data_IF_598359747104
#
_entry.id   IF_598359747104
#
_cell.length_a   1.000
_cell.length_b   1.000
_cell.length_c   1.000
_cell.angle_alpha   90.00
_cell.angle_beta   90.00
_cell.angle_gamma   90.00
#
_symmetry.space_group_name_H-M   'P 1'
#
loop_
_entity.id
_entity.type
_entity.pdbx_description
1 polymer ?
#
# COMPACT_ATOMS: atom_id res chain seq x y z
N UNK A 1 -17.74 30.36 -42.83
CA UNK A 1 -17.42 30.90 -41.81
C UNK A 1 -18.53 32.23 -41.97
N UNK A 2 -20.02 31.60 -41.13
CA UNK A 2 -21.05 32.94 -41.09
C UNK A 2 -21.04 33.01 -39.16
N UNK A 3 -21.03 32.56 -38.44
CA UNK A 3 -21.04 32.17 -37.37
C UNK A 3 -20.40 33.63 -36.14
N UNK A 4 -19.63 33.81 -36.67
CA UNK A 4 -18.65 34.72 -36.13
C UNK A 4 -19.09 36.36 -36.67
N UNK A 5 -19.62 36.64 -37.94
CA UNK A 5 -20.25 37.79 -37.89
C UNK A 5 -21.37 37.80 -37.35
N UNK A 6 -22.55 37.28 -37.23
CA UNK A 6 -23.79 37.19 -37.13
C UNK A 6 -23.91 37.18 -35.45
N UNK A 7 -22.38 36.68 -34.70
CA UNK A 7 -21.86 36.95 -33.23
C UNK A 7 -22.27 38.63 -32.99
N UNK A 8 -20.71 39.04 -33.29
CA UNK A 8 -20.28 39.94 -33.68
C UNK A 8 -21.85 41.15 -33.90
N UNK A 9 -22.40 40.96 -34.62
CA UNK A 9 -23.48 41.59 -35.64
C UNK A 9 -24.29 41.84 -34.34
N UNK A 10 -25.01 40.81 -33.43
CA UNK A 10 -25.96 40.84 -32.60
C UNK A 10 -25.63 41.51 -31.28
N UNK A 11 -24.29 41.67 -31.21
CA UNK A 11 -23.51 42.14 -29.65
C UNK A 11 -23.79 43.94 -29.83
N UNK A 12 -23.36 43.98 -31.08
CA UNK A 12 -23.16 45.44 -31.60
C UNK A 12 -24.35 46.18 -31.58
N UNK A 13 -25.61 45.15 -31.62
CA UNK A 13 -27.11 45.35 -32.04
C UNK A 13 -27.92 45.48 -30.80
N UNK A 14 -27.18 44.39 -29.43
CA UNK A 14 -28.31 44.36 -28.52
C UNK A 14 -27.53 44.51 -27.20
N UNK A 15 -25.93 45.26 -27.13
CA UNK A 15 -25.63 45.13 -25.92
C UNK A 15 -26.10 47.12 -25.64
N UNK A 16 -26.58 48.29 -26.04
CA UNK A 16 -27.18 49.05 -25.66
C UNK A 16 -28.45 48.88 -24.63
N UNK A 17 -29.50 48.23 -25.76
CA UNK A 17 -31.15 47.81 -25.35
C UNK A 17 -30.66 46.59 -23.90
N UNK A 18 -30.04 45.74 -24.15
CA UNK A 18 -29.69 44.75 -22.52
C UNK A 18 -29.25 45.62 -21.58
N UNK A 19 -28.36 46.37 -21.68
CA UNK A 19 -28.10 47.52 -20.59
C UNK A 19 -29.16 48.59 -20.38
N UNK A 20 -28.95 49.20 -21.22
CA UNK A 20 -30.21 50.56 -20.68
C UNK A 20 -31.50 49.51 -20.28
N UNK A 21 -31.89 48.40 -20.47
CA UNK A 21 -33.33 48.05 -19.57
C UNK A 21 -32.63 47.25 -18.42
N UNK A 22 -31.31 47.18 -18.17
CA UNK A 22 -31.43 47.01 -16.51
C UNK A 22 -30.91 47.81 -15.94
N UNK A 23 -29.76 49.25 -16.35
CA UNK A 23 -29.96 50.58 -15.54
C UNK A 23 -31.66 50.96 -15.59
N UNK A 24 -32.83 51.13 -16.49
CA UNK A 24 -34.19 50.93 -16.18
C UNK A 24 -34.74 50.30 -15.00
N UNK A 25 -34.49 49.46 -14.84
CA UNK A 25 -34.71 48.12 -13.49
C UNK A 25 -34.22 48.55 -12.39
N UNK A 26 -32.95 49.46 -12.72
CA UNK A 26 -32.27 50.48 -11.02
C UNK A 26 -31.47 49.51 -10.73
N UNK A 27 -30.60 48.42 -12.19
CA UNK A 27 -29.19 47.64 -11.44
C UNK A 27 -28.50 49.32 -11.70
N UNK A 28 -27.48 48.92 -10.90
CA UNK A 28 -26.05 49.63 -11.37
C UNK A 28 -25.68 49.39 -12.06
N UNK A 29 -25.21 50.59 -13.27
CA UNK A 29 -24.40 50.90 -14.45
C UNK A 29 -23.38 49.99 -14.45
N UNK A 30 -22.35 49.56 -13.80
CA UNK A 30 -21.51 48.80 -13.71
C UNK A 30 -21.25 46.88 -13.63
N UNK A 31 -22.67 46.95 -12.68
CA UNK A 31 -22.78 45.54 -12.68
C UNK A 31 -23.59 45.15 -13.65
N UNK A 32 -24.87 45.92 -14.62
CA UNK A 32 -25.64 45.92 -15.64
C UNK A 32 -24.94 45.22 -17.12
N UNK A 33 -23.65 46.36 -16.88
CA UNK A 33 -22.53 45.78 -18.21
C UNK A 33 -22.16 44.91 -17.63
N UNK A 34 -21.61 44.65 -16.54
CA UNK A 34 -20.76 43.02 -16.00
C UNK A 34 -21.72 41.49 -16.36
N UNK A 35 -23.21 41.81 -15.90
CA UNK A 35 -23.71 41.01 -16.20
C UNK A 35 -24.14 40.44 -17.38
N UNK A 36 -24.20 41.51 -18.09
CA UNK A 36 -24.77 41.46 -20.02
C UNK A 36 -23.47 41.07 -20.18
N UNK A 37 -22.07 41.45 -20.31
CA UNK A 37 -21.15 40.68 -20.75
C UNK A 37 -20.83 39.16 -20.45
N UNK A 38 -20.66 39.13 -19.11
CA UNK A 38 -20.94 37.13 -18.52
C UNK A 38 -21.77 36.46 -19.37
N UNK A 39 -23.09 36.99 -19.42
CA UNK A 39 -24.09 36.08 -20.21
C UNK A 39 -23.93 36.16 -21.22
N UNK A 40 -23.61 37.00 -22.23
CA UNK A 40 -23.04 36.59 -23.70
C UNK A 40 -21.91 35.75 -24.05
N UNK A 41 -20.89 36.10 -22.67
CA UNK A 41 -19.76 35.06 -22.82
C UNK A 41 -20.17 33.58 -22.77
N UNK A 42 -21.04 33.53 -21.76
CA UNK A 42 -21.51 32.00 -21.84
C UNK A 42 -22.50 31.48 -22.61
N UNK A 43 -23.09 32.19 -23.44
CA UNK A 43 -23.32 31.91 -25.05
C UNK A 43 -23.06 31.47 -26.15
N UNK A 44 -21.65 32.72 -25.93
CA UNK A 44 -21.03 32.44 -27.06
C UNK A 44 -20.76 30.87 -27.63
N UNK A 45 -20.15 30.14 -26.92
CA UNK A 45 -19.73 28.25 -26.99
C UNK A 45 -21.75 27.87 -27.98
N UNK A 46 -22.44 28.12 -27.40
CA UNK A 46 -23.51 27.85 -27.76
C UNK A 46 -24.38 28.75 -28.92
N UNK A 47 -23.42 29.77 -29.38
CA UNK A 47 -24.31 30.78 -30.38
C UNK A 47 -24.99 30.06 -31.56
N UNK A 48 -24.39 29.02 -32.16
CA UNK A 48 -25.13 29.05 -33.56
C UNK A 48 -26.05 27.71 -33.58
N UNK A 49 -26.69 27.29 -32.37
CA UNK A 49 -27.89 26.76 -31.65
C UNK A 49 -29.08 27.73 -31.51
N UNK A 50 -28.36 28.89 -30.20
CA UNK A 50 -29.91 29.46 -29.95
C UNK A 50 -30.25 30.35 -31.32
N UNK A 51 -29.24 30.86 -32.03
CA UNK A 51 -29.46 31.58 -33.23
C UNK A 51 -30.69 30.73 -34.45
N UNK A 52 -30.49 29.57 -34.28
CA UNK A 52 -31.44 28.39 -34.87
C UNK A 52 -32.91 28.80 -34.43
N UNK A 53 -32.96 29.11 -33.27
CA UNK A 53 -33.95 28.36 -32.01
C UNK A 53 -35.17 30.63 -32.31
N UNK A 54 -36.09 30.45 -32.47
CA UNK A 54 -37.08 31.83 -32.94
C UNK A 54 -37.17 32.57 -31.60
N UNK A 55 -36.60 32.18 -31.11
CA UNK A 55 -36.53 33.30 -29.66
C UNK A 55 -35.17 33.53 -28.85
N UNK A 56 -34.07 33.23 -29.26
CA UNK A 56 -32.41 33.82 -28.59
C UNK A 56 -32.70 35.07 -28.10
N UNK A 57 -33.35 36.29 -28.53
CA UNK A 57 -33.54 37.50 -27.72
C UNK A 57 -34.08 36.84 -26.42
N UNK A 58 -35.23 36.56 -25.97
CA UNK A 58 -36.54 36.34 -25.11
C UNK A 58 -35.48 35.15 -24.30
N UNK A 59 -34.44 34.09 -25.16
CA UNK A 59 -33.87 33.54 -23.87
C UNK A 59 -32.88 33.97 -23.43
N UNK A 60 -32.57 34.80 -24.35
CA UNK A 60 -31.16 35.28 -23.58
C UNK A 60 -31.36 36.75 -22.74
N UNK A 61 -32.90 37.52 -22.80
CA UNK A 61 -32.78 38.70 -22.09
C UNK A 61 -33.39 38.07 -20.26
N UNK A 62 -33.96 36.94 -20.73
CA UNK A 62 -34.02 35.95 -19.35
C UNK A 62 -32.76 35.79 -18.72
N UNK A 63 -32.30 35.22 -19.28
CA UNK A 63 -30.54 34.72 -18.49
C UNK A 63 -30.24 36.13 -17.77
N UNK A 64 -30.36 36.71 -18.63
CA UNK A 64 -29.86 38.47 -18.44
C UNK A 64 -30.54 38.86 -17.02
N UNK A 65 -31.27 39.19 -16.59
CA UNK A 65 -32.35 39.37 -15.93
C UNK A 65 -32.13 38.19 -14.42
N UNK A 66 -32.18 36.98 -14.36
CA UNK A 66 -31.90 35.99 -13.95
C UNK A 66 -30.63 35.87 -13.23
N UNK A 67 -29.31 36.39 -13.38
CA UNK A 67 -27.58 37.11 -13.44
C UNK A 67 -27.92 38.34 -12.37
N UNK A 68 -29.24 39.14 -12.67
CA UNK A 68 -28.82 40.38 -11.99
C UNK A 68 -30.18 40.49 -10.96
N UNK A 69 -30.05 39.27 -10.62
CA UNK A 69 -31.31 38.79 -9.31
C UNK A 69 -32.54 39.51 -9.76
N UNK A 70 -32.72 39.87 -10.70
CA UNK A 70 -34.64 40.33 -11.29
C UNK A 70 -35.44 39.52 -11.64
N UNK A 71 -36.78 39.50 -11.41
CA UNK A 71 -37.53 38.38 -11.63
C UNK A 71 -37.65 38.09 -12.92
N UNK A 72 -37.60 36.89 -13.46
CA UNK A 72 -37.99 36.58 -15.20
C UNK A 72 -39.27 36.18 -15.04
N UNK A 73 -39.78 37.05 -16.32
CA UNK A 73 -41.08 37.00 -16.56
C UNK A 73 -41.00 35.76 -18.10
N UNK A 74 -41.90 34.83 -18.14
CA UNK A 74 -41.65 33.78 -19.51
C UNK A 74 -42.26 34.62 -20.77
N UNK A 75 -41.55 34.24 -21.68
CA UNK A 75 -41.89 35.22 -22.99
C UNK A 75 -41.73 36.53 -22.88
N UNK A 76 -41.37 37.42 -22.19
CA UNK A 76 -41.18 38.82 -21.96
C UNK A 76 -40.36 39.41 -23.28
N UNK A 77 -40.62 40.26 -24.12
CA UNK A 77 -40.18 40.31 -25.14
C UNK A 77 -38.82 41.34 -24.27
N UNK A 78 -37.25 41.01 -25.45
CA UNK A 78 -36.16 41.18 -24.94
C UNK A 78 -36.56 43.10 -25.31
N UNK A 79 -35.70 43.78 -24.60
CA UNK A 79 -35.73 45.46 -24.77
C UNK A 79 -35.36 45.97 -26.04
N UNK A 80 -35.61 46.48 -26.81
CA UNK A 80 -35.36 47.16 -27.96
C UNK A 80 -35.60 48.85 -27.93
N UNK A 81 -34.50 49.56 -28.33
CA UNK A 81 -34.65 50.81 -28.11
C UNK A 81 -34.69 51.82 -27.22
N UNK A 82 -34.45 50.93 -26.55
CA UNK A 82 -34.21 51.92 -25.16
C UNK A 82 -33.37 53.11 -24.88
N UNK A 83 -31.85 52.80 -25.72
CA UNK A 83 -31.02 53.86 -25.27
C UNK A 83 -30.37 54.19 -26.45
N UNK A 84 -30.20 55.19 -27.49
CA UNK A 84 -29.47 55.64 -28.39
C UNK A 84 -27.98 54.92 -28.35
N UNK A 85 -27.17 54.89 -29.27
CA UNK A 85 -25.93 53.68 -29.15
C UNK A 85 -24.74 54.94 -28.92
N UNK A 86 -23.86 54.81 -27.60
CA UNK A 86 -23.17 55.67 -27.41
C UNK A 86 -21.54 55.05 -27.69
N UNK A 87 -21.02 55.45 -28.48
CA UNK A 87 -19.50 54.42 -29.00
C UNK A 87 -18.42 54.48 -27.59
N UNK A 88 -18.86 55.07 -26.58
CA UNK A 88 -18.31 55.74 -25.40
C UNK A 88 -18.53 54.10 -24.57
N UNK A 89 -19.46 53.51 -24.82
CA UNK A 89 -19.74 52.13 -24.21
C UNK A 89 -19.86 50.94 -24.81
N UNK A 90 -18.32 50.83 -25.29
CA UNK A 90 -17.98 49.56 -26.36
C UNK A 90 -18.08 48.18 -25.42
N UNK A 91 -18.80 47.22 -25.91
CA UNK A 91 -18.58 45.79 -25.18
C UNK A 91 -17.45 45.30 -24.89
N UNK A 92 -16.41 45.35 -25.63
CA UNK A 92 -15.22 44.78 -26.01
C UNK A 92 -14.69 45.12 -24.32
N UNK A 93 -14.04 45.92 -23.74
CA UNK A 93 -13.72 46.30 -22.28
C UNK A 93 -14.35 45.29 -21.30
N UNK A 94 -15.91 45.13 -20.92
CA UNK A 94 -16.27 44.40 -20.46
C UNK A 94 -16.46 43.02 -20.72
N UNK A 95 -16.74 42.63 -21.51
CA UNK A 95 -16.18 41.06 -22.28
C UNK A 95 -14.51 40.64 -21.96
N UNK A 96 -14.16 41.35 -21.78
CA UNK A 96 -12.33 40.82 -21.37
C UNK A 96 -12.58 41.18 -19.88
N UNK A 97 -13.31 42.26 -19.40
CA UNK A 97 -13.25 42.08 -17.69
C UNK A 97 -13.98 40.82 -17.22
N UNK A 98 -15.12 40.59 -17.82
CA UNK A 98 -15.48 39.13 -17.44
C UNK A 98 -15.01 37.63 -18.11
N UNK A 99 -14.00 37.97 -18.82
CA UNK A 99 -13.12 36.72 -19.11
C UNK A 99 -12.31 36.87 -18.16
N UNK A 100 -11.60 37.64 -17.59
CA UNK A 100 -10.84 37.38 -16.36
C UNK A 100 -11.16 36.90 -15.31
N UNK A 101 -12.02 37.40 -14.78
CA UNK A 101 -13.83 36.75 -13.50
C UNK A 101 -13.25 35.77 -13.65
N UNK A 102 -13.93 35.29 -14.78
CA UNK A 102 -14.01 33.54 -15.13
C UNK A 102 -12.70 32.95 -14.66
N UNK A 103 -11.43 33.19 -15.67
CA UNK A 103 -10.12 32.52 -15.14
C UNK A 103 -9.58 32.54 -14.16
N UNK A 104 -9.97 33.63 -13.68
CA UNK A 104 -9.80 33.66 -11.92
C UNK A 104 -10.25 32.81 -11.00
N UNK A 105 -11.88 32.31 -11.41
CA UNK A 105 -12.66 31.27 -10.55
C UNK A 105 -12.32 30.18 -10.49
N UNK A 106 -11.35 29.65 -12.10
CA UNK A 106 -11.25 28.15 -12.61
C UNK A 106 -9.86 27.89 -11.94
N UNK A 107 -9.02 28.91 -12.11
CA UNK A 107 -8.05 28.43 -11.60
C UNK A 107 -7.98 28.29 -9.82
N UNK A 108 -8.71 28.36 -9.29
CA UNK A 108 -8.94 28.77 -7.62
C UNK A 108 -9.61 26.78 -7.48
N UNK A 109 -10.34 26.89 -8.40
CA UNK A 109 -10.66 25.32 -8.28
C UNK A 109 -9.99 23.85 -8.37
N UNK A 110 -9.28 23.96 -9.65
CA UNK A 110 -8.21 22.95 -9.96
C UNK A 110 -7.05 22.92 -8.88
N UNK A 111 -6.38 23.41 -8.26
CA UNK A 111 -5.67 23.89 -7.24
C UNK A 111 -6.40 22.94 -6.07
N UNK A 112 -6.87 23.71 -5.62
CA UNK A 112 -7.56 22.23 -5.04
C UNK A 112 -8.00 21.17 -4.54
N UNK A 113 -8.77 20.87 -6.15
CA UNK A 113 -8.57 19.37 -6.55
C UNK A 113 -7.38 18.82 -6.62
N UNK A 114 -6.02 19.34 -7.16
CA UNK A 114 -4.80 19.04 -6.99
C UNK A 114 -4.45 18.12 -5.85
N UNK A 115 -4.75 19.46 -4.68
CA UNK A 115 -3.95 18.91 -3.46
C UNK A 115 -4.97 17.89 -2.70
N UNK A 116 -6.25 17.92 -3.12
CA UNK A 116 -7.25 16.73 -2.58
C UNK A 116 -6.48 15.25 -3.00
N UNK A 117 -6.19 15.06 -4.27
CA UNK A 117 -5.55 14.21 -5.01
C UNK A 117 -4.70 13.66 -3.98
N UNK A 118 -3.34 14.65 -4.09
CA UNK A 118 -2.05 14.33 -3.31
C UNK A 118 -2.51 13.81 -1.95
N UNK A 119 -2.74 14.13 -1.27
CA UNK A 119 -3.40 13.95 -0.02
C UNK A 119 -3.71 12.30 0.55
N UNK A 120 -4.91 12.35 -0.69
CA UNK A 120 -5.65 10.93 -1.00
C UNK A 120 -4.44 9.87 -0.88
N UNK A 121 -3.43 9.85 -2.29
CA UNK A 121 -2.70 9.28 -2.80
C UNK A 121 -1.48 9.04 -1.73
N UNK A 122 -0.98 9.91 -0.83
CA UNK A 122 -0.15 9.98 0.20
C UNK A 122 -0.82 8.90 1.52
N UNK A 123 -1.91 8.93 1.69
CA UNK A 123 -3.01 8.40 2.48
C UNK A 123 -2.90 6.73 2.20
N UNK A 124 -3.15 6.46 0.69
CA UNK A 124 -3.09 5.07 0.35
C UNK A 124 -2.02 4.21 0.52
N UNK A 125 -0.74 5.28 -0.17
CA UNK A 125 0.30 4.87 0.01
C UNK A 125 0.95 4.40 1.63
N UNK A 126 0.64 5.31 2.61
CA UNK A 126 1.03 5.17 3.59
C UNK A 126 0.45 3.97 4.26
N UNK A 127 -1.31 3.82 3.97
CA UNK A 127 -1.79 2.85 4.76
C UNK A 127 -1.42 1.23 3.59
N UNK A 128 -1.38 1.33 2.35
CA UNK A 128 -0.60 0.39 2.08
C UNK A 128 0.81 -0.33 2.60
N UNK A 129 1.81 0.11 2.79
CA UNK A 129 2.78 0.51 3.16
C UNK A 129 2.83 -0.23 4.92
N UNK A 130 2.06 0.13 5.58
CA UNK A 130 2.27 0.05 6.91
C UNK A 130 1.06 -1.87 6.88
N UNK A 131 0.18 -1.84 5.93
CA UNK A 131 -0.61 -3.71 5.81
C UNK A 131 0.30 -4.36 5.36
N UNK A 132 1.17 -3.98 4.83
CA UNK A 132 2.01 -5.10 3.81
C UNK A 132 3.21 -5.41 4.30
N UNK A 133 3.29 -4.95 5.99
CA UNK A 133 4.25 -5.47 6.97
C UNK A 133 4.53 -6.85 7.56
N UNK A 134 5.01 -7.86 7.12
CA UNK A 134 4.85 -9.20 8.13
C UNK A 134 4.77 -9.25 9.25
N UNK A 135 3.49 -10.16 9.67
CA UNK A 135 3.10 -10.69 11.15
C UNK A 135 4.48 -11.15 11.90
N UNK A 136 5.22 -10.25 12.52
CA UNK A 136 5.99 -11.05 13.58
C UNK A 136 5.80 -12.48 13.97
N UNK A 137 6.33 -13.15 14.08
CA UNK A 137 6.98 -14.52 14.52
C UNK A 137 6.53 -14.67 15.67
N UNK A 138 5.55 -15.99 16.03
CA UNK A 138 5.41 -16.06 17.11
C UNK A 138 6.54 -16.73 18.46
N UNK A 139 6.47 -15.98 19.73
CA UNK A 139 7.47 -16.44 20.68
C UNK A 139 6.93 -16.90 21.67
N UNK A 140 7.14 -17.98 22.51
CA UNK A 140 6.42 -18.58 23.86
C UNK A 140 7.45 -18.74 24.64
N UNK A 141 7.71 -18.14 25.92
CA UNK A 141 8.42 -18.85 27.10
C UNK A 141 8.44 -20.26 27.27
N UNK A 142 9.80 -21.37 26.74
CA UNK A 142 9.58 -22.33 27.02
C UNK A 142 11.07 -22.85 27.15
N UNK A 143 11.35 -23.66 28.60
CA UNK A 143 12.49 -24.70 28.71
C UNK A 143 13.02 -24.93 27.87
N UNK A 144 13.93 -25.48 27.30
CA UNK A 144 14.55 -26.08 26.17
C UNK A 144 14.68 -27.57 27.22
N UNK A 145 14.29 -28.66 27.14
CA UNK A 145 14.58 -29.75 27.58
C UNK A 145 16.09 -30.57 27.19
N UNK A 146 16.56 -29.86 25.88
CA UNK A 146 17.57 -30.36 25.19
C UNK A 146 18.79 -29.19 25.41
N UNK A 147 19.94 -29.87 25.75
CA UNK A 147 21.28 -29.23 25.93
C UNK A 147 21.38 -28.00 24.99
N UNK A 148 21.19 -28.26 23.79
CA UNK A 148 21.25 -28.39 22.67
C UNK A 148 20.51 -26.95 21.71
N UNK A 149 20.53 -26.31 20.82
CA UNK A 149 19.16 -25.72 19.69
C UNK A 149 18.81 -26.68 19.16
N UNK A 150 17.44 -26.79 19.06
CA UNK A 150 16.55 -27.86 17.88
C UNK A 150 15.69 -27.65 17.04
N UNK A 151 15.17 -27.76 16.01
CA UNK A 151 14.03 -27.74 14.88
C UNK A 151 13.41 -29.21 14.99
N UNK A 152 11.58 -28.68 15.18
CA UNK A 152 11.01 -29.64 14.98
C UNK A 152 9.54 -28.65 14.58
N UNK A 153 8.67 -29.24 13.29
CA UNK A 153 7.73 -28.60 13.37
C UNK A 153 7.18 -27.37 13.22
N UNK A 154 8.27 -27.05 12.44
CA UNK A 154 8.17 -24.92 12.14
C UNK A 154 8.54 -24.20 13.37
N UNK A 155 8.76 -25.09 14.52
CA UNK A 155 9.54 -23.94 15.66
C UNK A 155 10.86 -24.98 15.91
N UNK A 156 11.41 -23.68 16.55
CA UNK A 156 12.87 -23.29 16.56
C UNK A 156 12.83 -23.35 17.93
N UNK A 157 13.51 -24.35 18.77
CA UNK A 157 13.43 -24.35 20.34
C UNK A 157 15.04 -23.77 20.99
N UNK A 158 15.41 -22.48 21.63
CA UNK A 158 16.26 -21.86 22.00
C UNK A 158 16.21 -22.14 23.82
N UNK A 159 17.15 -21.75 24.17
CA UNK A 159 17.24 -22.16 25.94
C UNK A 159 16.09 -22.20 26.86
N UNK A 160 15.50 -21.19 26.51
CA UNK A 160 14.03 -20.22 27.07
C UNK A 160 13.60 -19.94 26.53
N UNK A 161 13.25 -20.00 25.27
CA UNK A 161 11.94 -19.74 24.30
C UNK A 161 11.92 -20.39 23.17
N UNK A 162 10.98 -20.61 22.33
CA UNK A 162 10.28 -21.64 21.50
C UNK A 162 9.74 -19.94 20.44
N UNK A 163 10.39 -20.75 18.96
CA UNK A 163 10.29 -19.21 17.50
C UNK A 163 9.70 -20.17 16.79
N UNK A 164 8.43 -19.56 15.83
CA UNK A 164 7.84 -20.64 15.77
C UNK A 164 8.53 -19.84 13.73
N UNK A 165 9.01 -20.52 13.49
CA UNK A 165 9.98 -19.68 12.21
C UNK A 165 9.48 -21.03 11.18
N UNK A 166 8.50 -20.84 10.36
CA UNK A 166 8.63 -21.80 9.79
C UNK A 166 9.55 -22.26 8.23
N UNK A 167 9.34 -23.31 7.74
CA UNK A 167 10.68 -23.42 6.77
C UNK A 167 11.81 -23.33 6.71
N UNK A 168 12.60 -23.14 7.85
CA UNK A 168 14.36 -23.41 8.76
C UNK A 168 14.63 -24.60 7.42
N UNK A 169 15.58 -24.09 6.56
CA UNK A 169 16.34 -25.31 5.79
C UNK A 169 17.62 -25.52 6.82
N UNK A 170 18.39 -24.54 7.21
CA UNK A 170 19.68 -25.02 7.80
C UNK A 170 19.41 -23.63 9.40
N UNK A 171 20.12 -24.07 10.48
CA UNK A 171 20.18 -23.26 11.40
C UNK A 171 21.60 -23.45 12.15
N UNK A 172 22.07 -22.61 13.07
CA UNK A 172 23.12 -22.84 14.03
C UNK A 172 23.22 -22.08 15.09
N UNK A 173 23.29 -22.72 16.35
CA UNK A 173 23.47 -21.70 17.55
C UNK A 173 24.79 -20.74 17.43
N UNK A 174 23.99 -19.42 17.72
CA UNK A 174 24.78 -18.04 17.20
C UNK A 174 24.43 -17.39 18.74
N UNK A 175 25.55 -17.00 19.46
CA UNK A 175 25.41 -16.32 21.24
C UNK A 175 24.86 -16.87 21.36
N UNK A 176 23.51 -16.01 22.28
CA UNK A 176 22.39 -17.23 23.00
C UNK A 176 20.92 -17.09 22.74
N UNK A 177 21.26 -17.52 21.10
CA UNK A 177 19.92 -17.60 20.29
C UNK A 177 21.19 -18.35 19.01
N UNK A 178 20.36 -17.95 17.58
CA UNK A 178 20.91 -18.99 16.78
C UNK A 178 20.83 -17.91 15.14
N UNK A 179 21.47 -18.34 14.42
CA UNK A 179 21.34 -18.24 13.17
C UNK A 179 20.23 -19.43 12.38
N UNK A 180 19.94 -18.82 10.94
CA UNK A 180 18.58 -19.73 10.72
C UNK A 180 18.62 -19.17 9.10
N UNK A 181 18.81 -20.15 7.79
CA UNK A 181 18.25 -20.20 6.53
C UNK A 181 16.92 -20.71 6.50
N UNK A 182 16.23 -19.92 5.89
CA UNK A 182 14.91 -19.92 5.37
C UNK A 182 15.11 -21.27 4.03
N UNK A 183 13.74 -21.37 3.55
CA UNK A 183 14.11 -22.42 2.18
C UNK A 183 13.77 -20.94 0.83
N UNK A 184 13.57 -20.25 1.43
CA UNK A 184 13.41 -18.46 0.93
C UNK A 184 14.89 -18.61 0.39
N UNK A 185 16.02 -18.69 0.94
CA UNK A 185 17.37 -18.55 1.05
C UNK A 185 17.70 -16.93 1.72
N UNK A 186 16.75 -17.02 2.72
CA UNK A 186 16.38 -15.27 3.49
C UNK A 186 16.95 -15.85 4.86
N UNK A 187 18.64 -15.09 4.80
CA UNK A 187 19.19 -15.06 6.58
C UNK A 187 18.41 -14.79 7.62
N UNK A 188 17.73 -15.35 8.66
CA UNK A 188 17.47 -14.36 10.12
C UNK A 188 18.59 -15.14 11.03
N UNK A 189 18.82 -13.54 11.76
CA UNK A 189 19.46 -13.76 13.52
C UNK A 189 18.01 -14.18 14.56
N UNK A 190 18.13 -14.83 15.03
CA UNK A 190 17.24 -15.53 16.32
C UNK A 190 18.06 -15.31 17.51
N UNK A 191 17.77 -13.75 18.95
CA UNK A 191 18.27 -13.59 19.46
C UNK A 191 17.24 -14.86 20.54
N UNK A 192 18.33 -14.60 22.00
CA UNK A 192 17.97 -15.72 22.82
C UNK A 192 16.67 -15.29 23.70
N UNK A 193 15.77 -14.10 23.16
CA UNK A 193 14.62 -13.88 23.80
C UNK A 193 13.61 -13.75 22.68
N UNK A 194 13.86 -14.40 21.67
CA UNK A 194 13.11 -14.74 20.51
C UNK A 194 13.10 -14.04 19.23
N UNK A 195 13.65 -12.55 19.67
CA UNK A 195 13.34 -11.54 18.78
C UNK A 195 14.25 -11.81 17.07
N UNK A 196 13.63 -11.65 16.08
CA UNK A 196 13.88 -12.21 15.15
C UNK A 196 14.28 -11.23 13.76
N UNK A 197 15.55 -10.81 13.50
CA UNK A 197 15.99 -9.92 12.65
C UNK A 197 17.03 -10.68 11.66
N UNK A 198 16.73 -9.61 10.27
CA UNK A 198 17.31 -10.24 8.75
C UNK A 198 18.88 -9.92 9.02
N UNK A 199 19.61 -10.49 8.42
CA UNK A 199 21.07 -10.50 8.70
C UNK A 199 22.12 -11.14 7.40
N UNK A 200 22.84 -10.34 7.00
CA UNK A 200 23.77 -10.16 5.75
C UNK A 200 24.77 -10.71 5.98
N UNK A 201 25.41 -10.82 7.66
CA UNK A 201 26.46 -11.22 7.93
C UNK A 201 26.30 -12.63 8.96
N UNK A 202 25.62 -13.77 8.62
CA UNK A 202 26.03 -14.76 9.47
C UNK A 202 27.21 -15.45 9.96
N UNK A 203 27.06 -16.45 10.99
CA UNK A 203 28.56 -17.17 11.71
C UNK A 203 29.13 -18.07 10.13
N UNK A 204 30.04 -18.23 9.73
CA UNK A 204 30.51 -19.22 8.75
C UNK A 204 29.78 -20.73 8.89
N UNK A 205 29.77 -20.92 10.51
CA UNK A 205 29.15 -22.41 10.68
C UNK A 205 28.11 -22.52 9.91
N UNK A 206 27.22 -21.50 9.89
CA UNK A 206 26.09 -21.97 9.46
C UNK A 206 25.93 -22.57 8.07
N UNK A 207 26.81 -22.08 7.32
CA UNK A 207 26.99 -22.92 5.87
C UNK A 207 28.43 -24.27 5.87
N UNK A 208 29.52 -23.74 6.87
CA UNK A 208 30.43 -24.82 7.19
C UNK A 208 30.59 -25.12 8.63
N UNK A 209 29.49 -26.33 8.79
CA UNK A 209 29.52 -26.86 10.20
C UNK A 209 30.78 -27.40 10.80
N UNK A 210 31.35 -27.26 11.58
CA UNK A 210 32.51 -28.53 12.16
C UNK A 210 32.45 -29.82 12.26
N UNK A 211 33.30 -30.36 11.70
CA UNK A 211 33.37 -31.47 11.27
C UNK A 211 33.26 -32.83 12.98
N UNK A 212 32.53 -33.60 12.61
CA UNK A 212 31.99 -34.01 14.12
C UNK A 212 33.20 -35.37 14.53
N UNK A 213 34.14 -35.53 15.29
CA UNK A 213 34.38 -36.64 15.50
C UNK A 213 34.15 -37.97 15.21
N UNK A 214 34.50 -39.07 14.93
CA UNK A 214 33.79 -40.40 14.80
C UNK A 214 33.17 -41.01 15.75
N UNK A 215 31.59 -40.92 15.84
CA UNK A 215 31.07 -41.66 16.91
C UNK A 215 30.63 -43.45 16.61
N UNK A 216 30.85 -44.16 17.26
CA UNK A 216 30.12 -45.52 17.14
C UNK A 216 28.69 -45.41 17.88
N UNK A 217 27.80 -45.95 17.32
CA UNK A 217 26.63 -45.82 17.75
C UNK A 217 26.66 -47.07 19.25
N UNK A 218 25.77 -47.51 19.89
CA UNK A 218 25.60 -48.20 20.64
C UNK A 218 24.76 -48.42 21.23
N UNK A 219 23.69 -50.24 21.04
CA UNK A 219 22.94 -50.67 21.70
C UNK A 219 21.78 -50.44 20.71
N UNK A 220 20.48 -50.42 21.07
CA UNK A 220 19.86 -50.17 20.37
C UNK A 220 19.10 -49.10 19.12
N UNK A 221 20.23 -48.07 19.24
CA UNK A 221 20.49 -47.19 18.25
C UNK A 221 21.74 -47.30 17.51
N UNK A 222 21.52 -47.55 16.29
CA UNK A 222 22.96 -48.04 15.35
C UNK A 222 23.29 -47.31 14.23
N UNK A 223 22.38 -46.25 14.16
CA UNK A 223 22.13 -44.80 13.17
C UNK A 223 22.95 -43.67 14.00
N UNK A 224 23.84 -43.12 13.29
CA UNK A 224 24.15 -41.62 13.69
C UNK A 224 23.28 -40.63 12.40
N UNK A 225 22.76 -39.72 12.91
CA UNK A 225 21.62 -39.11 12.07
C UNK A 225 22.62 -37.77 11.99
N UNK A 226 23.14 -37.05 12.74
CA UNK A 226 24.07 -36.05 13.42
C UNK A 226 24.40 -35.77 13.99
N UNK A 227 25.37 -35.10 14.44
CA UNK A 227 26.43 -34.33 15.58
C UNK A 227 26.34 -32.57 15.48
N UNK A 228 26.53 -32.14 16.62
CA UNK A 228 26.51 -30.98 16.83
C UNK A 228 27.23 -30.55 18.12
N UNK A 229 28.28 -29.64 17.69
CA UNK A 229 29.07 -29.05 18.84
C UNK A 229 27.78 -28.54 20.04
N UNK A 230 28.59 -28.76 21.43
CA UNK A 230 28.16 -28.07 22.47
C UNK A 230 28.93 -26.82 22.98
N UNK A 231 27.79 -25.97 23.49
CA UNK A 231 28.50 -24.83 24.28
C UNK A 231 29.13 -25.45 25.68
N UNK A 232 30.20 -24.80 25.80
CA UNK A 232 31.50 -25.51 26.80
C UNK A 232 32.02 -26.91 26.10
N UNK A 233 32.19 -27.51 25.19
CA UNK A 233 32.73 -28.35 24.61
C UNK A 233 32.27 -29.85 24.73
N UNK A 234 32.48 -30.26 23.46
CA UNK A 234 31.97 -32.23 23.13
C UNK A 234 31.26 -31.79 22.24
N UNK A 235 30.14 -32.82 21.92
CA UNK A 235 29.34 -33.16 20.95
C UNK A 235 28.26 -33.99 21.48
N UNK A 236 26.91 -33.40 20.55
CA UNK A 236 25.48 -33.83 20.85
C UNK A 236 25.12 -35.04 19.95
N UNK A 237 24.80 -35.89 19.69
CA UNK A 237 24.87 -36.79 18.43
C UNK A 237 23.27 -37.07 18.64
N UNK A 238 22.79 -36.86 17.65
CA UNK A 238 20.98 -37.49 17.31
C UNK A 238 21.31 -38.82 16.64
N UNK A 239 20.58 -39.94 17.49
CA UNK A 239 20.77 -41.20 16.96
C UNK A 239 19.09 -41.66 16.40
N UNK A 240 19.22 -42.42 15.77
CA UNK A 240 17.93 -43.84 15.24
C UNK A 240 17.68 -45.14 15.66
N UNK A 241 17.24 -45.45 15.90
CA UNK A 241 17.06 -46.99 15.54
C UNK A 241 16.58 -47.76 14.50
N UNK A 242 17.95 -48.10 13.68
CA UNK A 242 17.18 -49.02 12.64
C UNK A 242 17.01 -50.45 12.86
N UNK A 243 15.98 -50.57 12.77
CA UNK A 243 14.76 -52.16 12.45
C UNK A 243 16.11 -52.66 11.68
N UNK A 244 16.97 -53.70 11.81
CA UNK A 244 17.50 -54.76 11.04
C UNK A 244 16.74 -55.89 11.97
N UNK A 245 15.51 -56.73 11.09
CA UNK A 245 15.53 -58.08 10.69
C UNK A 245 14.12 -58.27 10.27
N UNK A 246 14.25 -58.76 8.68
CA UNK A 246 13.08 -59.32 8.17
C UNK A 246 12.13 -59.23 7.26
N UNK A 247 11.77 -57.69 7.70
CA UNK A 247 10.93 -57.29 6.69
C UNK A 247 10.82 -56.85 5.63
N UNK A 248 10.64 -57.61 4.65
CA UNK A 248 10.51 -58.01 3.24
C UNK A 248 9.02 -57.49 3.23
N UNK A 249 8.55 -56.37 3.68
CA UNK A 249 6.55 -55.99 3.07
C UNK A 249 7.26 -54.05 2.96
N UNK A 250 6.15 -53.82 2.21
CA UNK A 250 6.02 -52.13 1.61
C UNK A 250 5.58 -51.54 2.41
N UNK A 251 6.05 -50.18 2.46
CA UNK A 251 4.96 -48.82 3.24
C UNK A 251 4.37 -48.90 4.00
N UNK A 252 5.02 -48.38 5.47
CA UNK A 252 4.25 -47.94 6.70
C UNK A 252 4.99 -46.87 6.91
N UNK A 253 4.54 -45.57 6.27
CA UNK A 253 4.32 -44.29 6.76
C UNK A 253 3.31 -44.78 8.08
N UNK A 254 4.38 -44.90 9.25
CA UNK A 254 3.58 -44.38 10.62
C UNK A 254 4.93 -44.18 11.99
N UNK A 255 4.95 -43.18 11.98
CA UNK A 255 5.21 -42.55 13.41
C UNK A 255 6.63 -43.44 14.73
N UNK A 256 7.13 -42.62 14.31
CA UNK A 256 8.10 -42.33 15.86
C UNK A 256 9.14 -43.76 15.50
N UNK A 257 10.22 -43.62 14.73
CA UNK A 257 11.64 -44.04 15.14
C UNK A 257 12.06 -43.39 16.28
N UNK A 258 12.51 -44.02 17.14
CA UNK A 258 12.91 -43.52 18.05
C UNK A 258 14.27 -42.76 18.00
N UNK A 259 14.06 -42.03 17.95
CA UNK A 259 15.19 -40.49 18.36
C UNK A 259 15.83 -40.84 19.45
N UNK A 260 17.04 -40.43 19.56
CA UNK A 260 17.55 -40.39 21.04
C UNK A 260 19.07 -39.30 20.85
N UNK A 261 19.31 -39.15 21.85
CA UNK A 261 20.31 -37.92 22.23
C UNK A 261 21.28 -38.67 22.54
N UNK A 262 22.64 -38.95 22.56
CA UNK A 262 23.68 -38.98 23.24
C UNK A 262 24.76 -37.25 23.41
N UNK A 263 25.02 -37.01 24.60
CA UNK A 263 25.94 -36.10 24.89
C UNK A 263 27.43 -36.44 25.38
N UNK A 264 28.11 -36.23 24.58
CA UNK A 264 29.95 -36.14 24.80
C UNK A 264 30.11 -35.37 25.00
N UNK A 265 31.11 -35.12 26.79
CA UNK A 265 32.14 -33.96 26.98
C UNK A 265 33.05 -34.13 26.25
N UNK A 266 33.96 -32.82 26.36
CA UNK A 266 34.80 -32.37 26.41
C UNK A 266 35.77 -33.81 26.38
N UNK A 267 35.74 -34.59 27.80
CA UNK A 267 36.74 -35.55 28.52
C UNK A 267 35.62 -36.77 27.37
N UNK A 268 36.47 -37.44 27.07
CA UNK A 268 35.90 -38.74 26.32
C UNK A 268 34.70 -39.45 26.65
N UNK A 269 33.70 -38.85 27.68
CA UNK A 269 32.77 -39.58 28.22
C UNK A 269 31.32 -39.07 27.54
N UNK A 270 30.47 -40.08 27.24
CA UNK A 270 29.16 -40.25 26.64
C UNK A 270 28.65 -40.28 27.95
N UNK A 271 27.50 -39.54 27.77
CA UNK A 271 26.27 -39.94 28.52
C UNK A 271 25.27 -41.21 28.10
N UNK A 272 24.10 -41.57 28.80
CA UNK A 272 23.39 -42.37 28.03
C UNK A 272 22.68 -42.39 27.07
N UNK A 273 22.09 -42.83 26.00
CA UNK A 273 21.23 -42.41 25.17
C UNK A 273 19.83 -41.80 26.18
N UNK A 274 19.58 -40.43 25.42
CA UNK A 274 18.09 -40.13 25.97
C UNK A 274 16.92 -40.14 25.06
N UNK A 275 15.72 -40.49 24.86
CA UNK A 275 15.27 -41.25 24.54
C UNK A 275 14.08 -39.29 23.95
N UNK A 276 14.04 -38.93 22.31
CA UNK A 276 13.53 -37.88 22.38
C UNK A 276 12.18 -38.34 21.68
N UNK A 277 10.85 -37.21 22.83
CA UNK A 277 9.82 -38.07 22.71
C UNK A 277 8.61 -36.67 22.09
N UNK A 278 9.75 -35.09 22.34
CA UNK A 278 8.98 -33.85 21.94
C UNK A 278 8.72 -33.54 20.59
N UNK A 279 8.90 -34.51 19.34
CA UNK A 279 9.55 -34.49 18.09
C UNK A 279 8.66 -35.03 16.93
N UNK A 280 8.22 -35.85 17.42
CA UNK A 280 7.30 -36.88 16.34
C UNK A 280 8.59 -37.89 15.32
N UNK A 281 9.44 -37.76 15.53
CA UNK A 281 10.73 -37.98 14.75
C UNK A 281 11.13 -36.98 13.80
N UNK A 282 10.95 -35.67 13.79
CA UNK A 282 11.21 -34.45 12.80
C UNK A 282 12.69 -33.92 13.19
N UNK A 283 13.08 -33.94 14.49
CA UNK A 283 13.86 -33.08 14.94
C UNK A 283 15.48 -33.62 14.69
N UNK A 284 15.39 -32.08 14.17
CA UNK A 284 17.12 -31.61 13.50
C UNK A 284 18.01 -30.51 14.78
N UNK A 285 19.02 -31.17 14.77
CA UNK A 285 19.95 -30.45 15.44
C UNK A 285 20.94 -29.68 14.86
N UNK A 286 21.36 -28.28 15.32
CA UNK A 286 22.28 -27.74 14.57
C UNK A 286 23.10 -26.71 14.89
#
# INVERSE_FOLDING_TARGET
MPAVDDWERYLDARWHDLVGALEDDGVPADDARLVVAETLLASRRSWERRVRDEQVDVALWAEVRERAGLAVRPGEAAPHAVRPRDPADAPDAWLSRARRLRSGRRQRGLRRGVAGLAVAALLVTGWAWWAARPEPYAVRAETNPLPVTWYAQGELHLDGVVVAIPDVESFVAWDSGAAARLRSGEVVRVDGDGDVHDTDDPPDTLDDPPAAPPFVALGDYDVLVQSVAIPGGGWAHLLDSSRRDGAQDAVRQSESGRRALVVCTAEPRCGQPETITAADGSIRLR
#
